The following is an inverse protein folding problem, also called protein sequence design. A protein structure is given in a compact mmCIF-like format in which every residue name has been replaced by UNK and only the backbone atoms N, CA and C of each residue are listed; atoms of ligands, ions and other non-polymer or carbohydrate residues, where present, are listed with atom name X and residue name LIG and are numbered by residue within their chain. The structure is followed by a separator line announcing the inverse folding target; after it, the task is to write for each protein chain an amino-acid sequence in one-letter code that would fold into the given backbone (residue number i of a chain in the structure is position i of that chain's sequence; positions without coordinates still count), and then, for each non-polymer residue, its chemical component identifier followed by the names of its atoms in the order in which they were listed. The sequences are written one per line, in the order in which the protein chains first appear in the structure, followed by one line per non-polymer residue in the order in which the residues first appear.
data_IF_085933396058
#
_entry.id   IF_085933396058
#
_cell.length_a   1.000
_cell.length_b   1.000
_cell.length_c   1.000
_cell.angle_alpha   90.00
_cell.angle_beta   90.00
_cell.angle_gamma   90.00
#
_symmetry.space_group_name_H-M   'P 1'
#
loop_
_entity.id
_entity.type
_entity.pdbx_description
1 polymer ?
#
# COMPACT_ATOMS: atom_id res chain seq x y z
N UNK A 1 13.35 1.50 14.67
CA UNK A 1 11.82 -0.08 14.17
C UNK A 1 12.54 -0.90 13.34
N UNK A 2 12.28 -2.27 13.63
CA UNK A 2 12.50 -3.18 13.11
C UNK A 2 12.44 -3.54 11.48
N UNK A 3 13.35 -4.33 10.90
CA UNK A 3 13.22 -4.12 9.28
C UNK A 3 12.32 -5.58 8.96
N UNK A 4 11.39 -6.35 8.11
CA UNK A 4 11.18 -6.70 8.00
C UNK A 4 11.82 -7.36 7.01
N UNK A 5 12.36 -8.63 6.32
CA UNK A 5 12.63 -9.15 5.05
C UNK A 5 11.09 -10.00 4.76
N UNK A 6 10.87 -9.51 3.26
CA UNK A 6 9.80 -10.38 2.70
C UNK A 6 10.81 -10.85 0.78
N UNK A 7 9.31 -11.75 0.82
CA UNK A 7 9.55 -11.49 -0.71
C UNK A 7 8.22 -11.32 -1.15
N UNK A 8 8.13 -10.44 -2.53
CA UNK A 8 6.62 -10.70 -3.39
C UNK A 8 7.27 -10.66 -5.07
N UNK A 9 5.98 -11.58 -5.25
CA UNK A 9 6.03 -11.45 -6.77
C UNK A 9 5.15 -10.72 -7.60
N UNK A 10 6.04 -9.52 -7.52
CA UNK A 10 5.46 -8.66 -8.37
C UNK A 10 5.67 -8.93 -10.29
N UNK A 11 4.80 -8.19 -11.12
CA UNK A 11 4.80 -7.64 -12.71
C UNK A 11 5.93 -7.45 -13.43
N UNK A 12 6.60 -7.68 -14.17
CA UNK A 12 7.69 -6.77 -14.58
C UNK A 12 7.45 -5.40 -15.02
N UNK A 13 6.48 -5.25 -15.65
CA UNK A 13 5.92 -4.45 -16.14
C UNK A 13 6.10 -2.75 -15.23
N UNK A 14 4.87 -3.41 -13.87
CA UNK A 14 5.13 -3.09 -12.69
C UNK A 14 6.48 -2.57 -12.62
N UNK A 15 7.10 -3.53 -12.50
CA UNK A 15 8.74 -3.26 -11.63
C UNK A 15 9.37 -2.05 -13.01
N UNK A 16 9.09 -2.16 -14.07
CA UNK A 16 9.44 -1.38 -14.92
C UNK A 16 9.09 0.20 -14.86
N UNK A 17 8.01 0.43 -14.63
CA UNK A 17 7.28 1.97 -14.55
C UNK A 17 7.92 2.42 -13.16
N UNK A 18 8.10 1.34 -11.90
CA UNK A 18 8.44 1.87 -10.86
C UNK A 18 10.36 2.61 -10.54
N UNK A 19 10.90 1.85 -11.79
CA UNK A 19 12.32 1.70 -12.11
C UNK A 19 12.66 3.25 -12.91
N UNK A 20 12.04 3.46 -13.85
CA UNK A 20 11.63 4.33 -14.66
C UNK A 20 11.00 6.10 -14.11
N UNK A 21 10.28 5.82 -13.05
CA UNK A 21 9.86 6.94 -11.95
C UNK A 21 10.94 6.77 -10.76
N UNK A 22 12.06 6.13 -10.41
CA UNK A 22 13.09 6.77 -9.69
C UNK A 22 13.65 6.87 -10.20
N UNK A 23 14.37 6.77 -11.48
CA UNK A 23 15.36 7.67 -12.53
C UNK A 23 14.74 8.81 -12.66
N UNK A 24 13.79 9.17 -13.08
CA UNK A 24 12.80 10.50 -12.87
C UNK A 24 12.97 11.01 -11.62
N UNK A 25 12.70 11.02 -10.81
CA UNK A 25 12.24 11.57 -9.78
C UNK A 25 13.78 11.76 -8.48
N UNK A 26 14.92 10.48 -8.68
CA UNK A 26 15.59 10.43 -7.50
C UNK A 26 15.61 9.42 -6.32
N UNK A 27 14.24 9.06 -6.20
CA UNK A 27 13.73 8.46 -5.17
C UNK A 27 13.45 7.02 -5.30
N UNK A 28 14.01 6.45 -4.12
CA UNK A 28 14.00 4.76 -4.27
C UNK A 28 12.16 4.18 -4.73
N UNK A 29 12.53 3.55 -5.61
CA UNK A 29 11.33 2.69 -5.98
C UNK A 29 10.50 2.25 -5.09
N UNK A 30 10.47 1.89 -3.71
CA UNK A 30 10.01 1.02 -3.08
C UNK A 30 9.27 2.36 -1.81
N UNK A 31 9.54 3.68 -2.23
CA UNK A 31 9.08 4.98 -1.36
C UNK A 31 8.25 5.40 -2.43
N UNK A 32 8.23 5.40 -3.72
CA UNK A 32 7.35 5.28 -4.62
C UNK A 32 6.24 4.62 -4.58
N UNK A 33 6.25 3.64 -4.56
CA UNK A 33 5.54 2.11 -4.38
C UNK A 33 4.72 2.13 -2.96
N UNK A 34 4.87 2.85 -2.07
CA UNK A 34 4.59 3.25 -0.56
C UNK A 34 3.50 4.11 -0.74
N UNK A 35 3.94 5.28 -1.46
CA UNK A 35 3.21 6.60 -1.45
C UNK A 35 1.65 6.42 -2.34
N UNK A 36 1.98 5.50 -3.55
CA UNK A 36 1.25 4.98 -4.84
C UNK A 36 -0.15 4.07 -3.80
N UNK A 37 0.28 2.94 -3.08
CA UNK A 37 -0.50 2.60 -2.38
C UNK A 37 -1.60 2.85 -0.95
N UNK A 38 -0.63 3.97 -0.70
CA UNK A 38 -1.31 5.40 0.48
C UNK A 38 -2.27 6.22 -0.67
N UNK A 39 -1.95 6.35 -1.41
CA UNK A 39 -3.05 7.20 -2.65
C UNK A 39 -3.98 6.12 -2.73
N UNK A 40 -4.10 4.89 -3.08
CA UNK A 40 -4.93 3.92 -3.44
C UNK A 40 -6.02 3.80 -2.75
N UNK A 41 -5.67 3.59 -1.27
CA UNK A 41 -6.23 3.66 0.25
C UNK A 41 -6.98 4.92 0.82
N UNK A 42 -6.12 6.31 0.35
CA UNK A 42 -7.09 7.15 0.93
C UNK A 42 -8.25 7.49 -0.32
N UNK A 43 -7.87 7.32 -1.46
CA UNK A 43 -8.97 7.85 -2.79
C UNK A 43 -9.74 6.79 -3.30
N UNK A 44 -9.91 5.39 -2.89
CA UNK A 44 -10.16 4.49 -3.76
C UNK A 44 -11.11 3.20 -2.99
N UNK A 45 -12.57 3.93 -2.32
CA UNK A 45 -12.54 2.98 -1.86
C UNK A 45 -13.92 1.95 -2.17
N UNK A 46 -13.56 2.34 -4.09
CA UNK A 46 -14.30 0.60 -4.68
C UNK A 46 -13.52 -0.06 -4.60
N UNK A 47 -12.24 -0.26 -3.91
CA UNK A 47 -11.23 -1.22 -4.25
C UNK A 47 -11.81 -1.97 -2.71
N UNK A 48 -11.93 -1.21 -1.72
CA UNK A 48 -12.34 -1.74 -0.26
C UNK A 48 -13.57 -2.86 -0.12
N UNK A 49 -13.29 -4.00 0.70
CA UNK A 49 -14.62 -4.76 0.17
C UNK A 49 -14.68 -5.61 1.54
N UNK A 50 -15.66 -5.74 2.14
CA UNK A 50 -16.62 -6.42 3.46
C UNK A 50 -16.20 -7.37 3.25
N UNK A 51 -16.51 -7.90 1.94
CA UNK A 51 -16.48 -9.80 2.20
C UNK A 51 -15.99 -10.48 0.60
N UNK A 52 -15.77 -11.50 0.72
CA UNK A 52 -15.09 -12.69 -0.27
C UNK A 52 -14.35 -12.95 -0.32
N UNK A 53 -13.94 -14.20 -1.21
CA UNK A 53 -12.63 -14.84 -1.18
C UNK A 53 -11.44 -13.82 -2.19
N UNK A 54 -10.12 -13.94 -1.31
CA UNK A 54 -9.16 -13.04 -1.72
C UNK A 54 -8.55 -13.05 -3.34
N UNK A 55 -8.73 -12.54 -4.21
CA UNK A 55 -8.83 -12.64 -5.74
C UNK A 55 -7.08 -12.16 -6.11
N UNK A 56 -6.68 -12.74 -7.08
CA UNK A 56 -5.41 -12.84 -7.37
C UNK A 56 -4.71 -11.89 -8.67
N UNK A 57 -3.91 -11.46 -8.91
CA UNK A 57 -3.95 -11.17 -10.40
C UNK A 57 -4.59 -12.13 -11.21
N UNK A 58 -4.87 -11.58 -12.83
CA UNK A 58 -5.06 -12.28 -13.82
C UNK A 58 -2.95 -13.65 -14.14
N UNK A 59 -3.39 -14.51 -14.73
CA UNK A 59 -2.14 -15.37 -14.89
C UNK A 59 -1.91 -15.00 -16.36
N UNK A 60 -3.11 -15.00 -17.23
CA UNK A 60 -2.88 -14.86 -18.70
C UNK A 60 -3.10 -12.95 -19.05
N UNK A 61 -2.14 -12.92 -20.37
CA UNK A 61 -2.71 -11.41 -20.74
C UNK A 61 -4.09 -11.83 -21.47
N UNK A 62 -5.35 -10.91 -21.44
CA UNK A 62 -6.58 -10.95 -22.12
C UNK A 62 -6.57 -10.99 -23.92
N UNK A 63 -5.62 -9.75 -24.28
CA UNK A 63 -5.43 -9.98 -25.43
C UNK A 63 -4.09 -11.03 -25.84
N UNK A 64 -3.31 -11.28 -25.78
CA UNK A 64 -2.26 -11.90 -26.35
C UNK A 64 -2.20 -13.70 -25.68
N UNK A 65 -2.84 -13.60 -24.64
CA UNK A 65 -3.15 -15.08 -24.23
C UNK A 65 -1.83 -15.62 -23.44
N UNK A 66 -1.02 -14.79 -23.74
CA UNK A 66 0.67 -15.11 -22.87
C UNK A 66 0.61 -15.47 -21.54
N UNK A 67 1.44 -15.82 -20.83
CA UNK A 67 1.58 -15.72 -19.41
C UNK A 67 2.05 -14.48 -18.76
N UNK A 68 1.17 -13.61 -18.00
CA UNK A 68 2.03 -11.97 -17.42
C UNK A 68 3.27 -12.33 -16.67
N UNK A 69 4.84 -11.69 -17.37
CA UNK A 69 5.77 -12.18 -17.01
C UNK A 69 5.73 -11.40 -15.41
N UNK A 70 6.52 -12.21 -14.41
CA UNK A 70 6.61 -11.98 -13.28
C UNK A 70 7.93 -12.23 -12.59
N UNK A 71 7.94 -11.63 -11.56
CA UNK A 71 9.81 -11.52 -11.24
C UNK A 71 9.61 -11.41 -9.29
N UNK A 72 10.17 -12.36 -8.37
CA UNK A 72 10.59 -12.30 -7.39
C UNK A 72 11.24 -10.95 -6.63
N UNK A 73 10.90 -10.20 -6.11
CA UNK A 73 11.21 -9.11 -5.49
C UNK A 73 11.59 -9.13 -4.09
N UNK A 74 12.58 -9.25 -3.50
CA UNK A 74 13.35 -9.51 -2.37
C UNK A 74 12.99 -8.03 -1.59
N UNK A 75 12.35 -7.84 -0.50
CA UNK A 75 12.33 -5.89 0.19
C UNK A 75 12.41 -6.26 1.78
N UNK A 76 12.56 -5.19 1.99
CA UNK A 76 13.17 -4.77 3.64
C UNK A 76 12.19 -3.81 3.70
N UNK A 77 11.36 -3.88 4.50
CA UNK A 77 9.84 -2.93 5.19
C UNK A 77 10.27 -3.28 6.13
N UNK A 78 9.81 -1.84 6.58
CA UNK A 78 9.99 -1.34 8.05
C UNK A 78 8.63 -2.52 8.72
N UNK A 79 8.56 -2.56 9.99
CA UNK A 79 7.68 -3.75 10.39
C UNK A 79 5.90 -2.84 10.17
N UNK A 80 5.63 -1.50 10.44
CA UNK A 80 4.76 -0.89 10.34
C UNK A 80 4.05 -1.20 8.98
N UNK A 81 5.48 -0.54 7.57
CA UNK A 81 4.55 -1.13 6.73
C UNK A 81 4.73 -2.10 6.49
N UNK A 82 4.99 -3.35 6.81
CA UNK A 82 4.88 -4.61 5.94
C UNK A 82 3.53 -5.22 6.89
N UNK A 83 2.96 -4.71 7.89
CA UNK A 83 2.06 -4.74 8.64
C UNK A 83 0.90 -4.43 7.90
N UNK A 84 0.77 -3.09 7.45
CA UNK A 84 0.11 -1.83 6.53
C UNK A 84 -0.15 -3.19 5.07
N UNK A 85 0.95 -3.66 4.62
CA UNK A 85 0.98 -4.26 3.34
C UNK A 85 -0.35 -5.76 4.00
N UNK A 86 -0.15 -6.21 4.81
CA UNK A 86 -0.58 -7.17 5.31
C UNK A 86 -2.08 -7.06 5.51
N UNK A 87 -2.68 -6.06 6.06
CA UNK A 87 -4.13 -6.09 6.00
C UNK A 87 -4.58 -5.03 5.02
N UNK A 88 -4.11 -4.41 3.93
CA UNK A 88 -4.96 -4.34 2.76
C UNK A 88 -4.78 -5.18 2.02
N UNK A 89 -4.65 -6.86 2.11
CA UNK A 89 -5.02 -8.09 1.53
C UNK A 89 -6.24 -8.25 2.19
N UNK A 90 -6.43 -8.08 3.26
CA UNK A 90 -7.94 -8.11 3.94
C UNK A 90 -9.18 -6.97 3.49
N UNK A 91 -8.25 -5.70 3.90
CA UNK A 91 -9.32 -4.76 3.44
C UNK A 91 -9.97 -4.51 2.14
N UNK A 92 -8.75 -5.26 0.90
CA UNK A 92 -9.29 -4.96 -0.71
C UNK A 92 -9.75 -6.53 -0.84
N UNK A 93 -8.98 -7.42 0.09
CA UNK A 93 -9.94 -8.50 -0.50
C UNK A 93 -9.05 -9.37 -1.82
N UNK A 94 -7.77 -8.52 -1.94
CA UNK A 94 -6.87 -8.99 -2.83
C UNK A 94 -5.67 -9.99 -2.47
N UNK A 95 -4.54 -10.08 -3.33
CA UNK A 95 -2.87 -10.36 -3.16
C UNK A 95 -2.73 -9.26 -3.11
N UNK A 96 -1.55 -9.44 -2.28
CA UNK A 96 -0.62 -7.82 -1.66
C UNK A 96 -0.05 -7.67 -3.39
N UNK A 97 0.72 -8.52 -3.77
CA UNK A 97 0.65 -7.94 -5.31
C UNK A 97 -0.39 -7.98 -5.90
N UNK A 98 -0.95 -7.91 -6.23
CA UNK A 98 -2.07 -7.60 -6.97
C UNK A 98 -2.77 -5.70 -6.70
N UNK A 99 -2.60 -5.59 -5.06
CA UNK A 99 -2.69 -4.23 -4.12
C UNK A 99 -1.55 -3.97 -5.11
N UNK A 100 -0.49 -3.92 -4.72
CA UNK A 100 0.41 -3.51 -5.47
C UNK A 100 0.62 -2.55 -6.78
N UNK A 101 0.38 -3.80 -7.65
CA UNK A 101 0.20 -3.16 -9.36
C UNK A 101 -1.30 -2.85 -10.22
N UNK A 102 -2.07 -2.54 -9.16
CA UNK A 102 -3.07 -1.53 -9.01
C UNK A 102 -3.01 -0.27 -8.39
N UNK A 103 -2.12 -0.10 -7.29
CA UNK A 103 -1.71 1.07 -6.75
C UNK A 103 -0.61 1.83 -7.61
N UNK A 104 0.13 1.43 -8.42
CA UNK A 104 1.19 1.07 -9.30
C UNK A 104 0.09 1.88 -10.40
N UNK A 105 -0.40 0.90 -11.34
CA UNK A 105 -0.72 1.28 -12.69
C UNK A 105 -1.76 1.99 -12.35
N UNK A 106 -2.60 2.97 -11.62
CA UNK A 106 -3.05 4.23 -11.29
C UNK A 106 -2.61 4.98 -10.58
N UNK A 107 -1.81 5.28 -9.38
CA UNK A 107 -1.69 6.47 -8.82
C UNK A 107 0.44 6.46 -8.88
N UNK A 108 0.70 5.86 -9.48
CA UNK A 108 2.28 6.03 -9.72
C UNK A 108 2.56 7.29 -10.06
N UNK A 109 1.94 7.61 -11.55
CA UNK A 109 2.06 8.56 -12.54
C UNK A 109 2.32 10.18 -11.18
N UNK A 110 0.25 10.23 -10.73
CA UNK A 110 0.43 11.27 -9.15
C UNK A 110 1.36 11.68 -8.59
N UNK A 111 1.87 10.41 -8.29
CA UNK A 111 2.70 10.47 -7.24
C UNK A 111 4.16 11.38 -7.54
N UNK A 112 4.62 10.84 -9.06
CA UNK A 112 5.49 11.36 -9.98
C UNK A 112 5.92 12.74 -10.01
N UNK A 113 4.37 13.22 -10.22
CA UNK A 113 4.00 14.36 -11.11
C UNK A 113 3.95 15.30 -9.39
N UNK A 114 3.58 15.02 -8.44
CA UNK A 114 3.25 15.56 -7.49
C UNK A 114 4.90 15.89 -6.67
N UNK A 115 5.83 15.07 -6.66
CA UNK A 115 7.51 15.01 -6.24
C UNK A 115 7.75 15.99 -7.13
N UNK A 116 8.09 15.93 -8.74
CA UNK A 116 8.42 17.08 -9.52
C UNK A 116 7.86 18.46 -9.79
N UNK A 117 7.11 18.39 -9.70
CA UNK A 117 6.38 19.81 -9.28
C UNK A 117 6.08 20.64 -8.17
N UNK A 118 7.36 20.07 -6.94
CA UNK A 118 7.03 20.78 -5.78
C UNK A 118 5.97 20.81 -4.95
N UNK A 119 4.74 20.11 -5.29
CA UNK A 119 3.26 20.47 -4.78
C UNK A 119 2.86 19.80 -3.25
N UNK A 120 4.74 18.99 -2.83
CA UNK A 120 4.98 18.25 -1.48
C UNK A 120 4.60 19.68 -0.46
N UNK A 121 5.12 21.15 -1.08
CA UNK A 121 5.78 22.15 0.23
C UNK A 121 4.10 22.22 0.90
N UNK A 122 3.71 21.34 0.62
CA UNK A 122 2.03 22.27 1.30
C UNK A 122 0.71 20.96 1.79
N UNK A 123 1.48 19.66 2.18
CA UNK A 123 0.68 18.56 2.63
C UNK A 123 0.15 19.28 4.00
N UNK A 124 -0.57 19.73 4.22
CA UNK A 124 -1.32 19.83 5.46
C UNK A 124 -1.44 18.84 6.41
N UNK A 125 -1.17 17.35 5.62
CA UNK A 125 -1.00 16.37 6.40
C UNK A 125 0.40 15.55 6.50
N UNK A 126 1.18 16.15 5.96
CA UNK A 126 2.85 15.77 6.57
C UNK A 126 3.01 14.17 6.06
N UNK A 127 2.36 13.84 4.69
CA UNK A 127 2.13 12.65 4.09
C UNK A 127 3.82 12.45 3.97
N UNK A 128 4.48 13.40 3.75
CA UNK A 128 6.11 12.70 3.90
C UNK A 128 6.79 11.42 4.69
N UNK A 129 6.13 11.38 5.61
CA UNK A 129 6.40 10.46 6.66
C UNK A 129 6.19 9.14 6.75
N UNK A 130 6.69 8.06 6.27
CA UNK A 130 6.80 6.48 6.26
C UNK A 130 5.59 5.89 7.03
N UNK A 131 4.86 5.01 6.46
CA UNK A 131 4.04 4.63 8.00
C UNK A 131 4.66 4.22 9.08
N UNK A 132 4.52 4.36 10.12
CA UNK A 132 5.53 4.92 11.49
C UNK A 132 4.86 3.82 12.16
N UNK A 133 3.77 4.28 12.29
CA UNK A 133 2.82 3.94 13.79
C UNK A 133 1.89 3.49 13.11
N UNK A 134 1.87 1.93 13.84
CA UNK A 134 0.45 0.47 13.79
C UNK A 134 0.18 0.39 15.05
N UNK A 135 -1.17 0.28 15.22
CA UNK A 135 -2.10 -0.35 16.42
C UNK A 135 -3.11 -0.79 15.85
N UNK A 136 -3.53 -1.53 17.03
CA UNK A 136 -4.92 -3.03 16.94
C UNK A 136 -5.43 -2.36 18.63
N UNK A 137 -6.64 -2.14 18.14
CA UNK A 137 -7.53 -1.84 19.57
C UNK A 137 -8.31 -2.81 19.62
N UNK A 138 -8.40 -3.89 20.18
CA UNK A 138 -9.64 -4.80 20.46
C UNK A 138 -10.87 -4.06 22.02
N UNK A 139 -11.96 -4.28 21.34
CA UNK A 139 -13.24 -4.00 21.84
C UNK A 139 -14.00 -5.02 22.06
N UNK A 140 -14.14 -5.28 23.03
CA UNK A 140 -15.15 -6.58 23.24
C UNK A 140 -16.94 -6.01 23.84
N UNK A 141 -17.78 -6.12 23.43
CA UNK A 141 -19.51 -5.90 23.56
C UNK A 141 -19.91 -6.98 23.84
N UNK A 142 -20.09 -8.08 24.72
CA UNK A 142 -21.07 -8.90 25.28
C UNK A 142 -20.32 -9.84 24.49
N UNK A 143 -20.88 -10.46 23.25
CA UNK A 143 -20.55 -11.84 22.63
C UNK A 143 -20.01 -11.14 21.18
N UNK A 144 -19.78 -9.77 21.26
CA UNK A 144 -18.90 -9.21 19.69
C UNK A 144 -17.66 -8.87 20.03
N UNK A 145 -16.67 -9.13 19.48
CA UNK A 145 -15.11 -8.84 19.66
C UNK A 145 -15.07 -8.01 18.29
N UNK A 146 -14.51 -6.87 18.29
CA UNK A 146 -14.11 -5.74 17.10
C UNK A 146 -12.81 -5.52 17.27
N UNK A 147 -12.08 -5.51 16.13
CA UNK A 147 -10.73 -5.05 16.15
C UNK A 147 -10.60 -3.72 15.22
N UNK A 148 -9.85 -2.84 15.55
CA UNK A 148 -9.80 -1.44 14.67
C UNK A 148 -8.37 -1.26 14.58
N UNK A 149 -8.10 -0.60 13.59
CA UNK A 149 -6.62 -1.39 12.76
C UNK A 149 -6.91 0.50 12.07
N UNK A 150 -5.53 0.87 13.23
CA UNK A 150 -4.83 1.85 12.86
C UNK A 150 -3.28 1.64 12.18
N UNK A 151 -3.82 2.75 10.75
CA UNK A 151 -1.97 2.96 9.99
C UNK A 151 -1.68 4.65 10.04
N UNK A 152 -0.87 4.69 11.31
CA UNK A 152 -1.02 5.97 11.84
C UNK A 152 -1.56 6.29 13.34
N UNK A 153 -0.65 6.84 14.17
CA UNK A 153 -1.44 6.81 15.38
C UNK A 153 -1.21 8.10 15.77
N UNK A 154 -2.33 9.13 15.91
CA UNK A 154 -2.32 9.99 16.39
C UNK A 154 -1.16 10.48 17.59
N UNK A 155 -0.72 11.61 17.83
CA UNK A 155 -0.08 11.67 19.37
C UNK A 155 -0.32 11.76 20.71
N UNK A 156 -1.91 11.94 20.36
CA UNK A 156 -2.76 11.74 21.84
C UNK A 156 -3.96 10.48 21.33
N UNK A 157 -3.30 9.65 21.79
CA UNK A 157 -4.31 8.25 22.17
C UNK A 157 -5.47 8.36 22.68
N UNK A 158 -6.02 8.96 23.49
CA UNK A 158 -7.54 9.25 23.92
C UNK A 158 -8.44 9.50 22.45
N UNK A 159 -8.13 10.13 21.69
CA UNK A 159 -8.74 10.52 20.14
C UNK A 159 -9.30 8.80 19.83
N UNK A 160 -8.63 7.83 19.90
CA UNK A 160 -8.63 6.69 19.17
C UNK A 160 -9.68 5.91 20.05
N UNK A 161 -9.95 6.29 22.01
CA UNK A 161 -10.66 5.36 22.40
C UNK A 161 -11.97 6.04 22.32
N UNK A 162 -12.14 7.73 21.97
CA UNK A 162 -13.59 8.54 21.96
C UNK A 162 -14.41 8.31 20.85
N UNK A 163 -13.92 7.94 20.05
CA UNK A 163 -14.73 7.71 18.58
C UNK A 163 -15.11 5.70 18.34
#
# INVERSE_FOLDING_TARGET
MAKIRTTYSMRTDVMNLLEAAEEKTGIPWLRLLIRAVQRLVKHNRKYIRYSGRIRYQKRFDEKTKLPIPKKRVKMRLLEAEYYYFQDLRRVCVLSISHVLAIAVFTYLQEVVDDILTGKNDGDEDGDNYPLVNYAIIKKCLKNITTFRIWWGVPQDLELLLTR
#
